data_IF_703833561139
#
_entry.id   IF_703833561139
#
_cell.length_a   1.000
_cell.length_b   1.000
_cell.length_c   1.000
_cell.angle_alpha   90.00
_cell.angle_beta   90.00
_cell.angle_gamma   90.00
#
_symmetry.space_group_name_H-M   'P 1'
#
loop_
_entity.id
_entity.type
_entity.pdbx_description
1 polymer ?
#
# COMPACT_ATOMS: atom_id res chain seq x y z
N UNK A 1 6.98 -10.58 15.99
CA UNK A 1 6.47 -9.24 16.42
C UNK A 1 5.89 -9.07 15.05
N UNK A 2 6.91 -8.86 14.01
CA UNK A 2 6.24 -7.92 13.01
C UNK A 2 4.69 -9.01 12.60
N UNK A 3 4.49 -9.70 12.67
CA UNK A 3 3.07 -10.46 12.73
C UNK A 3 2.12 -9.67 13.63
N UNK A 4 2.60 -9.31 14.45
CA UNK A 4 1.47 -8.66 15.85
C UNK A 4 1.32 -7.39 15.14
N UNK A 5 2.51 -6.30 14.81
CA UNK A 5 2.32 -5.04 14.16
C UNK A 5 1.52 -4.80 12.76
N UNK A 6 1.67 -5.76 12.07
CA UNK A 6 0.53 -5.93 10.75
C UNK A 6 -1.23 -6.25 11.00
N UNK A 7 -1.00 -7.01 12.26
CA UNK A 7 -2.53 -7.17 12.52
C UNK A 7 -3.30 -5.99 13.11
N UNK A 8 -2.46 -5.07 13.93
CA UNK A 8 -2.98 -4.10 14.52
C UNK A 8 -2.60 -2.49 13.61
N UNK A 9 -1.89 -3.00 12.79
CA UNK A 9 -1.85 -1.67 11.25
C UNK A 9 -3.51 -2.35 10.45
N UNK A 10 -3.76 -3.43 10.05
CA UNK A 10 -4.88 -3.94 9.29
C UNK A 10 -5.99 -3.27 10.37
N UNK A 11 -6.39 -3.33 11.51
CA UNK A 11 -7.46 -3.20 12.06
C UNK A 11 -7.78 -1.57 12.00
N UNK A 12 -6.87 -0.56 12.38
CA UNK A 12 -6.54 0.81 11.89
C UNK A 12 -7.74 1.38 10.97
N UNK A 13 -7.73 0.03 9.54
CA UNK A 13 -8.41 0.83 8.10
C UNK A 13 -9.87 1.03 8.41
N UNK A 14 -10.60 0.27 10.10
CA UNK A 14 -11.68 0.43 10.46
C UNK A 14 -11.88 2.07 10.95
N UNK A 15 -10.74 2.82 11.43
CA UNK A 15 -10.90 4.08 11.38
C UNK A 15 -10.80 4.74 9.90
N UNK A 16 -11.73 5.62 9.93
CA UNK A 16 -11.89 6.27 8.39
C UNK A 16 -10.85 7.58 8.55
N UNK A 17 -10.53 7.95 9.46
CA UNK A 17 -9.52 9.11 9.45
C UNK A 17 -7.86 8.12 8.72
N UNK A 18 -8.11 6.66 9.53
CA UNK A 18 -6.70 6.04 9.00
C UNK A 18 -6.49 5.78 7.89
N UNK A 19 -7.59 5.74 7.12
CA UNK A 19 -7.41 5.07 5.57
C UNK A 19 -7.50 6.08 5.03
N UNK A 20 -7.97 7.25 4.92
CA UNK A 20 -8.05 8.27 4.45
C UNK A 20 -6.37 9.13 4.65
N UNK A 21 -5.76 9.05 5.44
CA UNK A 21 -4.14 9.26 5.59
C UNK A 21 -3.61 8.18 4.38
N UNK A 22 -3.68 7.01 5.00
CA UNK A 22 -3.19 5.78 4.18
C UNK A 22 -3.43 6.52 2.50
N UNK A 23 -4.52 6.68 2.58
CA UNK A 23 -4.90 6.96 0.67
C UNK A 23 -4.60 8.13 0.35
N UNK A 24 -3.88 9.24 1.15
CA UNK A 24 -3.33 10.17 0.91
C UNK A 24 -1.87 10.42 0.60
N UNK A 25 -1.55 9.56 1.67
CA UNK A 25 0.41 9.14 1.21
C UNK A 25 0.70 8.07 0.16
N UNK A 26 -0.42 7.30 -0.19
CA UNK A 26 -0.31 6.61 -1.01
C UNK A 26 -0.15 7.67 -2.52
N UNK A 27 -1.58 7.94 -2.58
CA UNK A 27 -1.71 9.22 -3.56
C UNK A 27 -0.48 10.15 -3.80
N UNK A 28 0.73 10.12 -3.25
CA UNK A 28 1.39 11.16 -3.05
C UNK A 28 2.94 10.44 -3.52
N UNK A 29 2.35 8.79 -3.59
CA UNK A 29 3.47 8.02 -3.89
C UNK A 29 3.65 7.67 -5.70
N UNK A 30 2.18 7.68 -5.73
CA UNK A 30 2.03 7.31 -6.92
C UNK A 30 2.39 8.45 -8.14
N UNK A 31 1.60 9.82 -7.29
CA UNK A 31 1.93 11.10 -8.25
C UNK A 31 3.63 11.29 -8.35
N UNK A 32 4.06 10.55 -7.60
CA UNK A 32 5.62 10.63 -7.99
C UNK A 32 6.61 10.20 -9.04
N UNK A 33 5.59 9.22 -9.94
CA UNK A 33 5.48 8.61 -11.11
C UNK A 33 4.73 8.71 -12.04
N UNK A 34 3.71 10.12 -12.04
CA UNK A 34 2.96 10.56 -13.05
C UNK A 34 2.08 10.00 -13.03
N UNK A 35 1.33 8.91 -11.47
CA UNK A 35 -0.11 8.49 -11.96
C UNK A 35 -0.94 9.07 -10.88
N UNK A 36 -2.47 9.13 -11.41
CA UNK A 36 -3.45 9.58 -10.33
C UNK A 36 -4.47 8.57 -10.04
N UNK A 37 -4.11 8.02 -8.59
CA UNK A 37 -5.57 7.54 -8.07
C UNK A 37 -6.39 8.01 -7.45
N UNK A 38 -7.87 7.72 -7.83
CA UNK A 38 -8.86 7.92 -6.95
C UNK A 38 -10.00 6.88 -6.51
N UNK A 39 -10.01 6.64 -5.39
CA UNK A 39 -10.50 5.62 -4.62
C UNK A 39 -11.98 6.30 -3.73
N UNK A 40 -13.28 5.50 -3.66
CA UNK A 40 -14.62 5.57 -3.43
C UNK A 40 -14.31 5.57 -1.51
N UNK A 41 -15.16 5.94 -0.78
CA UNK A 41 -15.08 5.68 0.70
C UNK A 41 -15.43 4.47 0.65
N UNK A 42 -16.09 3.63 0.20
CA UNK A 42 -16.40 2.09 0.22
C UNK A 42 -15.21 1.39 0.01
N UNK A 43 -14.36 1.46 -1.04
CA UNK A 43 -13.20 0.99 -1.64
C UNK A 43 -12.08 1.41 -0.60
N UNK A 44 -12.17 2.39 0.27
CA UNK A 44 -11.20 2.49 1.43
C UNK A 44 -11.57 2.04 2.90
N UNK A 45 -12.82 1.17 2.79
CA UNK A 45 -13.76 1.07 4.82
C UNK A 45 -12.50 0.04 5.02
N UNK A 46 -12.14 -0.85 4.59
CA UNK A 46 -11.24 -1.89 4.71
C UNK A 46 -10.12 -2.34 4.48
N UNK A 47 -9.21 -3.20 4.98
CA UNK A 47 -7.84 -3.64 4.51
C UNK A 47 -8.06 -4.34 2.78
N UNK A 48 -9.27 -5.26 3.12
CA UNK A 48 -9.61 -5.94 2.04
C UNK A 48 -10.19 -5.72 0.91
N UNK A 49 -10.94 -4.27 1.07
CA UNK A 49 -11.33 -3.68 -0.16
C UNK A 49 -10.55 -2.90 -0.51
N UNK A 50 -10.00 -2.08 0.05
CA UNK A 50 -8.50 -1.20 -0.20
C UNK A 50 -7.47 -1.81 -1.12
N UNK A 51 -7.26 -3.00 -0.55
CA UNK A 51 -5.77 -3.76 -1.06
C UNK A 51 -6.40 -4.18 -2.19
N UNK A 52 -7.64 -4.60 -2.60
CA UNK A 52 -8.48 -5.31 -3.87
C UNK A 52 -8.56 -4.18 -5.16
N UNK A 53 -8.68 -2.95 -4.07
CA UNK A 53 -8.53 -1.92 -5.29
C UNK A 53 -7.98 -1.65 -6.06
N UNK A 54 -6.35 -1.55 -5.01
CA UNK A 54 -4.59 -1.16 -5.45
C UNK A 54 -4.29 -2.13 -6.17
N UNK A 55 -4.74 -3.69 -6.32
CA UNK A 55 -4.61 -4.39 -6.54
C UNK A 55 -4.76 -4.13 -8.40
N UNK A 56 -6.24 -3.95 -8.63
CA UNK A 56 -6.48 -3.61 -9.62
C UNK A 56 -5.99 -2.48 -10.45
N UNK A 57 -5.48 -1.05 -9.73
CA UNK A 57 -4.28 -0.74 -9.92
C UNK A 57 -3.07 -0.99 -10.42
N UNK A 58 -2.61 -1.35 -10.25
CA UNK A 58 -1.34 -1.88 -10.07
C UNK A 58 -1.23 -2.93 -10.83
N UNK A 59 -2.08 -3.68 -11.36
CA UNK A 59 -2.43 -4.60 -12.64
C UNK A 59 -2.63 -3.69 -14.15
N UNK A 60 -3.26 -2.66 -13.69
CA UNK A 60 -3.29 -1.79 -14.71
C UNK A 60 -2.27 -0.94 -15.39
N UNK A 61 -1.64 -0.60 -14.46
CA UNK A 61 -0.55 -0.50 -14.40
C UNK A 61 0.82 -1.21 -14.80
N UNK A 62 0.84 -1.77 -14.81
CA UNK A 62 1.58 -3.10 -14.86
C UNK A 62 1.57 -3.67 -16.33
N UNK A 63 0.23 -3.40 -16.83
CA UNK A 63 -0.12 -3.54 -18.33
C UNK A 63 0.35 -2.35 -19.34
N UNK A 64 0.27 -1.45 -18.97
CA UNK A 64 -0.13 -0.09 -19.44
C UNK A 64 1.06 0.93 -19.48
N UNK A 65 2.17 0.25 -18.43
CA UNK A 65 3.35 1.13 -18.05
C UNK A 65 3.76 0.50 -16.91
N UNK A 66 4.76 -0.47 -17.63
CA UNK A 66 5.70 -1.63 -16.40
C UNK A 66 6.72 -0.80 -15.77
N UNK A 67 7.17 0.04 -16.91
CA UNK A 67 8.66 1.10 -16.02
C UNK A 67 8.22 1.60 -14.86
N UNK A 68 6.48 2.17 -14.76
CA UNK A 68 6.29 2.98 -13.81
C UNK A 68 6.27 2.09 -12.39
N UNK A 69 5.96 1.15 -12.68
CA UNK A 69 5.96 -0.06 -11.30
C UNK A 69 7.21 -0.11 -10.74
N UNK A 70 8.51 -0.42 -11.82
CA UNK A 70 9.54 -0.80 -11.03
C UNK A 70 9.84 0.71 -10.42
N UNK A 71 9.57 1.91 -10.81
CA UNK A 71 9.91 3.00 -10.11
C UNK A 71 9.07 3.06 -9.00
N UNK A 72 7.71 2.72 -8.97
CA UNK A 72 6.65 2.50 -7.48
C UNK A 72 7.37 1.56 -6.46
N UNK A 73 8.09 0.88 -6.73
CA UNK A 73 8.21 -0.26 -5.87
C UNK A 73 10.19 0.47 -5.55
N UNK A 74 10.77 1.12 -5.85
CA UNK A 74 12.11 1.31 -5.63
C UNK A 74 11.67 2.90 -4.57
N UNK A 75 10.78 3.62 -4.90
CA UNK A 75 10.47 4.63 -4.05
C UNK A 75 9.33 4.20 -2.89
N UNK A 76 8.75 2.84 -2.40
CA UNK A 76 7.89 2.61 -1.30
C UNK A 76 9.03 1.52 -0.43
N UNK A 77 10.03 1.65 -0.43
CA UNK A 77 11.12 0.59 -0.33
C UNK A 77 10.80 -0.55 -0.21
N UNK A 78 10.22 -0.97 -1.16
CA UNK A 78 10.06 -2.70 -0.93
C UNK A 78 11.53 -3.21 -1.70
N UNK A 79 11.73 -4.23 -0.67
CA UNK A 79 13.20 -4.82 -1.02
C UNK A 79 12.85 -5.86 -2.48
N UNK A 80 13.45 -5.65 -3.22
CA UNK A 80 13.97 -6.25 -4.68
C UNK A 80 13.56 -7.93 -4.74
N UNK A 81 14.40 -8.55 -3.95
CA UNK A 81 13.99 -9.61 -3.25
C UNK A 81 12.63 -10.35 -3.00
N UNK A 82 12.45 -9.22 -1.98
CA UNK A 82 10.80 -9.67 -1.74
C UNK A 82 9.60 -9.72 -2.72
N UNK A 83 9.87 -8.76 -3.64
CA UNK A 83 9.04 -8.42 -4.65
C UNK A 83 9.12 -9.63 -5.71
N UNK A 84 10.42 -10.24 -6.14
CA UNK A 84 10.84 -11.45 -6.98
C UNK A 84 9.81 -12.64 -6.36
N UNK A 85 10.07 -12.90 -4.99
CA UNK A 85 9.78 -13.72 -4.38
C UNK A 85 7.96 -14.11 -4.16
N UNK A 86 7.46 -12.95 -3.91
CA UNK A 86 6.43 -12.70 -4.59
C UNK A 86 5.51 -13.21 -5.74
N UNK A 87 6.25 -13.05 -6.61
CA UNK A 87 6.05 -12.75 -8.35
C UNK A 87 6.29 -14.80 -8.62
N UNK A 88 7.01 -15.13 -7.75
CA UNK A 88 7.85 -16.67 -8.52
C UNK A 88 7.13 -17.81 -7.52
N UNK A 89 6.45 -17.35 -5.89
CA UNK A 89 5.78 -18.34 -5.58
C UNK A 89 4.30 -18.10 -4.93
N UNK A 90 3.67 -17.13 -5.37
CA UNK A 90 2.22 -16.67 -5.11
C UNK A 90 1.67 -17.08 -6.10
N UNK A 91 -0.01 -18.10 -6.07
CA UNK A 91 -1.03 -17.86 -7.13
C UNK A 91 -1.72 -16.57 -7.52
N UNK A 92 -1.39 -15.84 -6.61
CA UNK A 92 -2.10 -13.84 -6.91
C UNK A 92 -1.12 -12.94 -6.51
N UNK A 93 -0.01 -12.51 -7.48
CA UNK A 93 1.39 -11.89 -7.53
C UNK A 93 1.17 -10.90 -6.95
N UNK A 94 -0.16 -10.06 -8.32
CA UNK A 94 -0.30 -8.76 -7.94
C UNK A 94 -1.02 -8.46 -6.49
N UNK A 95 -1.80 -9.24 -6.11
CA UNK A 95 -2.83 -8.98 -5.01
C UNK A 95 -1.87 -9.05 -3.43
N UNK A 96 -0.71 -9.86 -3.77
CA UNK A 96 0.10 -10.07 -2.53
C UNK A 96 1.03 -8.91 -2.80
N UNK A 97 1.68 -8.24 -3.97
CA UNK A 97 2.16 -6.97 -3.94
C UNK A 97 1.56 -5.44 -3.39
N UNK A 98 0.15 -5.50 -4.38
CA UNK A 98 -0.95 -4.61 -3.07
C UNK A 98 -0.86 -4.61 -1.47
N UNK A 99 -0.88 -5.62 -0.86
CA UNK A 99 -0.56 -5.63 0.25
C UNK A 99 0.54 -5.30 1.14
N UNK A 100 1.42 -5.76 0.59
CA UNK A 100 2.64 -5.13 1.03
C UNK A 100 3.19 -3.73 0.89
N UNK A 101 2.49 -3.33 -0.18
CA UNK A 101 2.52 -1.93 -0.90
C UNK A 101 1.84 -1.38 0.20
N UNK A 102 0.71 -1.32 0.66
CA UNK A 102 -0.15 -0.81 1.50
C UNK A 102 -0.17 -1.21 3.27
N UNK A 103 0.57 -2.12 3.41
CA UNK A 103 1.26 -2.26 4.52
C UNK A 103 2.00 -0.89 4.64
N UNK A 104 2.71 -1.22 3.87
CA UNK A 104 4.72 -0.33 4.12
C UNK A 104 4.46 1.38 3.89
N UNK A 105 2.81 1.47 3.55
CA UNK A 105 2.69 2.50 3.51
C UNK A 105 1.34 3.28 4.86
N UNK A 106 0.82 2.42 5.66
CA UNK A 106 0.15 2.69 6.65
C UNK A 106 0.96 2.48 7.58
N UNK A 107 2.30 1.47 7.80
CA UNK A 107 3.73 1.90 8.57
C UNK A 107 4.09 3.15 8.70
N UNK A 108 3.87 3.96 7.26
CA UNK A 108 4.75 5.16 7.27
C UNK A 108 3.77 6.46 7.89
N UNK A 109 2.58 6.04 7.86
CA UNK A 109 1.32 6.56 8.30
C UNK A 109 1.36 6.94 9.97
N UNK A 110 1.42 5.71 10.11
CA UNK A 110 1.27 4.81 12.20
C UNK A 110 2.14 5.97 12.72
N UNK A 111 3.30 5.70 11.94
CA UNK A 111 4.74 5.91 12.97
C UNK A 111 5.03 7.26 12.71
N UNK A 112 4.33 8.45 11.87
CA UNK A 112 3.75 9.45 11.72
C UNK A 112 3.21 10.39 12.92
N UNK A 113 1.88 9.20 12.74
CA UNK A 113 0.87 9.85 13.51
C UNK A 113 1.15 9.53 15.21
N UNK A 114 2.10 8.34 15.46
CA UNK A 114 2.51 8.29 17.28
C UNK A 114 3.57 9.28 17.72
N UNK A 115 4.57 9.78 16.43
CA UNK A 115 5.17 10.85 16.37
C UNK A 115 4.76 12.22 16.80
N UNK A 116 3.65 12.40 15.91
CA UNK A 116 2.97 14.19 16.59
C UNK A 116 2.13 13.73 17.89
N UNK A 117 1.83 12.66 18.55
CA UNK A 117 1.01 12.20 19.98
C UNK A 117 2.29 12.56 20.39
N UNK A 118 3.41 12.07 20.42
CA UNK A 118 4.92 11.99 21.36
C UNK A 118 4.80 10.66 21.93
N UNK A 119 4.25 9.72 20.99
CA UNK A 119 4.55 7.86 21.60
C UNK A 119 5.92 7.46 20.35
N UNK A 120 6.76 8.07 20.34
CA UNK A 120 8.01 7.88 19.91
C UNK A 120 8.70 9.07 20.30
#
# INVERSE_FOLDING_TARGET
MEKVKNSVIKSAFHENEFAREVFLQLNKEFSKIGILIEFSDEELSTFESFQTKLAKELELIMRSSSHRIDQLLYLSDLPEGQVQIVFEENKNPVEELAKMFLIRIAQKVDIRRQYKMGLL
#
